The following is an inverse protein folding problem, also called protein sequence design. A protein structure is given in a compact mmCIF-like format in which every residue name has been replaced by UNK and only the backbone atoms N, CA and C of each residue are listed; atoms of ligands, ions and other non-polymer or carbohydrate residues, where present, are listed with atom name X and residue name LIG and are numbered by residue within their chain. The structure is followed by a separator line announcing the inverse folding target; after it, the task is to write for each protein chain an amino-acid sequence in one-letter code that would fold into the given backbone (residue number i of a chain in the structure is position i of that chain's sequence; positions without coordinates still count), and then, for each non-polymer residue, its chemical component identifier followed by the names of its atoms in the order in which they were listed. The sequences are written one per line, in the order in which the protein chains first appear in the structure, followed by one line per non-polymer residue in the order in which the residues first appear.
data_IF_503547753903
#
_entry.id   IF_503547753903
#
_cell.length_a   1.000
_cell.length_b   1.000
_cell.length_c   1.000
_cell.angle_alpha   90.00
_cell.angle_beta   90.00
_cell.angle_gamma   90.00
#
_symmetry.space_group_name_H-M   'P 1'
#
loop_
_entity.id
_entity.type
_entity.pdbx_description
1 polymer ?
#
# COMPACT_ATOMS: atom_id res chain seq x y z
N UNK A 1 4.90 16.57 0.79
CA UNK A 1 3.92 15.76 0.30
C UNK A 1 3.08 16.19 -1.17
N UNK A 2 3.69 16.01 -2.46
CA UNK A 2 2.78 16.72 -3.53
C UNK A 2 2.53 15.36 -4.17
N UNK A 3 2.96 14.23 -3.52
CA UNK A 3 2.84 13.33 -4.53
C UNK A 3 1.47 12.16 -4.74
N UNK A 4 0.91 12.02 -3.04
CA UNK A 4 -0.15 11.68 -2.98
C UNK A 4 -1.71 12.57 -2.78
N UNK A 5 -0.89 13.34 -2.17
CA UNK A 5 -2.09 14.76 -1.55
C UNK A 5 -2.39 15.66 -2.81
N UNK A 6 -1.60 15.60 -4.02
CA UNK A 6 -1.42 16.58 -5.33
C UNK A 6 -3.17 16.73 -5.63
N UNK A 7 -3.22 17.85 -6.28
CA UNK A 7 -4.36 17.99 -7.53
C UNK A 7 -4.72 16.96 -8.31
N UNK A 8 -3.79 15.78 -8.56
CA UNK A 8 -3.53 15.13 -9.54
C UNK A 8 -3.96 13.66 -8.72
N UNK A 9 -4.80 12.78 -9.31
CA UNK A 9 -5.65 11.42 -9.56
C UNK A 9 -4.33 10.78 -9.57
N UNK A 10 -4.73 9.77 -8.43
CA UNK A 10 -4.00 8.58 -8.30
C UNK A 10 -4.10 7.36 -9.72
N UNK A 11 -3.12 6.88 -10.07
CA UNK A 11 -3.32 5.83 -11.64
C UNK A 11 -3.85 4.57 -10.77
N UNK A 12 -5.14 4.28 -11.19
CA UNK A 12 -5.54 2.64 -10.36
C UNK A 12 -4.74 1.56 -11.53
N UNK A 13 -4.44 0.92 -11.00
CA UNK A 13 -3.84 -0.87 -11.46
C UNK A 13 -4.56 -1.86 -11.63
N UNK A 14 -5.21 -2.03 -13.05
CA UNK A 14 -5.94 -2.77 -13.36
C UNK A 14 -5.63 -4.24 -13.15
N UNK A 15 -4.51 -4.66 -12.38
CA UNK A 15 -4.45 -5.94 -12.20
C UNK A 15 -4.74 -6.66 -10.89
N UNK A 16 -6.31 -7.53 -11.22
CA UNK A 16 -6.34 -8.11 -10.05
C UNK A 16 -5.58 -9.12 -9.26
N UNK A 17 -4.75 -9.24 -8.67
CA UNK A 17 -3.84 -9.46 -8.22
C UNK A 17 -4.84 -11.31 -7.30
N UNK A 18 -4.42 -12.52 -7.68
CA UNK A 18 -5.16 -13.41 -6.80
C UNK A 18 -5.94 -13.08 -5.28
N UNK A 19 -5.10 -11.86 -4.52
CA UNK A 19 -6.07 -11.19 -3.56
C UNK A 19 -7.40 -10.44 -3.47
N UNK A 20 -7.74 -9.69 -5.06
CA UNK A 20 -8.62 -9.39 -5.34
C UNK A 20 -8.13 -8.01 -4.52
N UNK A 21 -7.16 -7.28 -4.68
CA UNK A 21 -6.80 -5.94 -3.73
C UNK A 21 -6.81 -5.09 -5.08
N UNK A 22 -7.01 -4.01 -4.67
CA UNK A 22 -7.21 -2.74 -5.59
C UNK A 22 -5.47 -1.77 -5.45
N UNK A 23 -4.77 -1.61 -6.76
CA UNK A 23 -3.37 -0.74 -6.06
C UNK A 23 -3.46 0.33 -7.31
N UNK A 24 -2.89 1.29 -6.08
CA UNK A 24 -2.89 2.52 -7.06
C UNK A 24 -1.40 3.04 -6.83
N UNK A 25 -1.19 4.01 -7.98
CA UNK A 25 0.27 4.48 -8.48
C UNK A 25 0.61 6.04 -8.11
N UNK A 26 1.06 6.65 -7.65
CA UNK A 26 1.66 8.27 -7.58
C UNK A 26 1.95 8.45 -8.96
N UNK A 27 1.42 9.85 -9.53
CA UNK A 27 1.90 10.29 -11.06
C UNK A 27 3.62 9.85 -10.59
N UNK A 28 4.14 10.40 -10.34
CA UNK A 28 5.32 10.12 -9.85
C UNK A 28 6.53 8.91 -10.02
N UNK A 29 5.21 7.79 -9.65
CA UNK A 29 5.85 6.35 -9.47
C UNK A 29 6.47 5.70 -8.42
N UNK A 30 6.41 6.69 -7.27
CA UNK A 30 7.59 7.10 -6.40
C UNK A 30 6.64 5.92 -5.07
N UNK A 31 5.34 6.01 -5.22
CA UNK A 31 4.44 5.26 -4.19
C UNK A 31 3.28 4.57 -4.51
N UNK A 32 3.00 3.64 -4.40
CA UNK A 32 2.49 2.52 -4.42
C UNK A 32 1.32 2.51 -3.10
N UNK A 33 -0.22 2.54 -3.30
CA UNK A 33 -1.20 2.34 -2.50
C UNK A 33 -1.72 1.15 -2.96
N UNK A 34 -1.78 0.01 -1.73
CA UNK A 34 -2.77 -1.00 -1.91
C UNK A 34 -3.66 -0.84 -0.99
N UNK A 35 -5.09 -1.35 -1.57
CA UNK A 35 -6.22 -1.75 -0.46
C UNK A 35 -5.79 -3.08 0.29
N UNK A 36 -5.81 -2.96 1.75
CA UNK A 36 -5.87 -4.45 2.42
C UNK A 36 -7.03 -4.65 3.06
N UNK A 37 -7.32 -5.73 3.39
CA UNK A 37 -8.76 -6.45 3.88
C UNK A 37 -8.30 -6.59 5.09
N UNK A 38 -8.91 -6.58 5.81
CA UNK A 38 -8.64 -6.77 8.08
C UNK A 38 -8.03 -7.63 8.17
N UNK A 39 -7.95 -8.96 7.42
CA UNK A 39 -7.25 -10.10 7.79
C UNK A 39 -5.89 -9.61 7.74
N UNK A 40 -5.11 -9.30 6.35
CA UNK A 40 -3.78 -8.30 5.74
C UNK A 40 -3.50 -7.20 7.23
N UNK A 41 -4.53 -6.79 7.21
CA UNK A 41 -4.50 -5.71 8.20
C UNK A 41 -3.79 -5.99 9.96
N UNK A 42 -4.21 -7.07 10.16
CA UNK A 42 -3.79 -7.76 11.56
C UNK A 42 -2.61 -8.61 11.60
N UNK A 43 -2.29 -8.90 10.40
CA UNK A 43 -0.83 -9.68 9.65
C UNK A 43 0.02 -8.38 10.53
N UNK A 44 -0.70 -7.30 9.46
CA UNK A 44 0.67 -6.39 9.35
C UNK A 44 0.82 -5.84 10.76
N UNK A 45 0.31 -5.35 11.57
CA UNK A 45 0.08 -5.11 12.77
C UNK A 45 1.39 -5.64 13.37
N UNK A 46 0.51 -7.62 13.35
CA UNK A 46 1.55 -8.44 14.12
C UNK A 46 3.02 -8.24 13.97
N UNK A 47 3.27 -8.18 12.53
CA UNK A 47 5.11 -8.31 11.78
C UNK A 47 5.55 -6.63 12.70
N UNK A 48 4.76 -5.78 12.48
CA UNK A 48 5.33 -4.66 12.41
C UNK A 48 6.73 -4.08 13.52
N UNK A 49 6.61 -4.61 14.71
CA UNK A 49 7.58 -4.68 15.10
C UNK A 49 9.06 -5.44 14.94
N UNK A 50 8.91 -6.63 14.40
CA UNK A 50 9.99 -7.34 13.50
C UNK A 50 10.61 -6.64 12.65
N UNK A 51 9.39 -5.59 11.36
CA UNK A 51 9.44 -5.33 10.43
C UNK A 51 10.52 -4.02 10.56
N UNK A 52 9.72 -3.25 11.76
CA UNK A 52 11.04 -1.88 11.90
C UNK A 52 12.08 -2.42 12.49
N UNK A 53 12.30 -3.05 13.49
CA UNK A 53 14.00 -3.79 13.77
C UNK A 53 14.74 -4.31 12.73
N UNK A 54 14.54 -5.19 11.29
CA UNK A 54 14.81 -5.27 9.97
C UNK A 54 15.11 -3.99 9.15
N UNK A 55 14.19 -3.14 8.96
CA UNK A 55 14.37 -2.16 8.49
C UNK A 55 15.19 -0.89 8.82
N UNK A 56 15.36 -1.18 10.01
CA UNK A 56 16.59 0.29 10.97
C UNK A 56 18.14 -0.69 10.59
N UNK A 57 17.80 -2.41 10.99
CA UNK A 57 19.36 -3.20 10.93
C UNK A 57 19.91 -3.26 9.37
N UNK A 58 18.82 -2.92 8.40
CA UNK A 58 19.46 -3.30 6.71
C UNK A 58 18.40 -2.08 6.32
N UNK A 59 19.46 -0.81 5.88
CA UNK A 59 18.98 -0.06 4.95
C UNK A 59 19.06 -0.57 3.19
N UNK A 60 19.77 -1.27 3.08
CA UNK A 60 19.52 -1.48 1.70
C UNK A 60 18.52 -2.80 1.76
N UNK A 61 17.56 -2.95 2.55
CA UNK A 61 16.43 -4.37 2.53
C UNK A 61 15.27 -4.27 1.16
N UNK A 62 15.39 -5.61 0.63
CA UNK A 62 14.57 -5.56 -0.26
C UNK A 62 13.07 -6.04 0.13
N UNK A 63 12.72 -5.56 1.30
CA UNK A 63 11.44 -5.32 2.11
C UNK A 63 10.87 -4.17 1.81
N UNK A 64 9.73 -4.24 0.70
CA UNK A 64 8.66 -3.30 1.33
C UNK A 64 8.63 -1.96 2.10
N UNK A 65 8.98 -0.90 1.66
CA UNK A 65 8.91 0.10 2.94
C UNK A 65 7.90 0.95 3.19
N UNK A 66 7.19 0.65 4.20
CA UNK A 66 5.68 0.80 4.84
C UNK A 66 6.18 2.47 5.31
N UNK A 67 4.88 3.34 4.45
CA UNK A 67 4.91 4.75 5.21
C UNK A 67 3.75 5.27 5.73
N UNK A 68 2.82 4.55 5.59
CA UNK A 68 1.55 4.47 6.67
C UNK A 68 0.35 3.59 5.77
N UNK A 69 -0.41 3.29 6.72
CA UNK A 69 -1.90 2.52 7.10
C UNK A 69 -2.35 3.27 7.70
N UNK A 70 -4.10 3.59 6.24
CA UNK A 70 -4.76 4.80 6.69
C UNK A 70 -5.86 4.15 6.75
N UNK A 71 -7.19 3.96 7.28
CA UNK A 71 -8.56 3.95 7.13
C UNK A 71 -9.64 4.79 6.32
N UNK A 72 -9.98 4.78 5.50
CA UNK A 72 -11.12 5.37 4.64
C UNK A 72 -12.35 4.94 4.69
N UNK A 73 -13.02 5.68 5.17
CA UNK A 73 -14.58 5.31 5.20
C UNK A 73 -15.53 6.73 4.29
N UNK A 74 -15.74 6.13 3.29
CA UNK A 74 -16.60 6.88 2.38
C UNK A 74 -17.70 7.78 3.26
N UNK A 75 -18.29 8.73 3.20
CA UNK A 75 -19.32 9.71 3.34
C UNK A 75 -20.49 9.39 2.76
N UNK A 76 -20.26 9.15 2.04
CA UNK A 76 -21.75 8.89 0.92
C UNK A 76 -22.24 7.79 0.21
N UNK A 77 -23.09 7.12 1.30
CA UNK A 77 -24.05 6.38 1.04
C UNK A 77 -23.88 4.82 0.18
N UNK A 78 -22.83 4.66 -0.46
CA UNK A 78 -22.23 3.82 -1.27
C UNK A 78 -22.14 2.37 -0.13
N UNK A 79 -22.67 1.22 -0.15
CA UNK A 79 -21.70 0.51 0.20
C UNK A 79 -20.31 -0.22 -0.32
N UNK A 80 -19.48 0.41 -0.02
CA UNK A 80 -18.25 0.46 -0.22
C UNK A 80 -16.97 -0.04 0.90
N UNK A 81 -17.32 -1.03 0.91
CA UNK A 81 -16.43 -1.82 2.19
C UNK A 81 -15.66 -0.49 2.88
N UNK A 82 -15.04 -0.46 4.41
CA UNK A 82 -14.18 0.67 4.70
C UNK A 82 -12.97 -0.26 4.20
N UNK A 83 -11.98 0.38 3.21
CA UNK A 83 -10.78 -0.43 2.71
C UNK A 83 -9.73 0.45 3.80
N UNK A 84 -8.76 -0.56 4.14
CA UNK A 84 -7.30 0.28 4.47
C UNK A 84 -6.43 0.45 3.82
N UNK A 85 -6.30 1.66 3.61
CA UNK A 85 -4.72 1.38 2.45
C UNK A 85 -3.44 1.08 3.13
N UNK A 86 -2.69 0.44 2.93
CA UNK A 86 -1.01 0.77 2.93
C UNK A 86 -0.23 1.36 2.10
N UNK A 87 0.25 2.55 2.26
CA UNK A 87 1.37 3.13 1.62
C UNK A 87 2.67 2.58 1.25
N UNK A 88 2.93 2.36 -0.09
CA UNK A 88 4.10 1.54 0.14
C UNK A 88 5.12 2.26 -1.26
N UNK A 89 6.72 2.64 -0.66
CA UNK A 89 7.96 2.82 -1.85
C UNK A 89 7.96 2.03 -2.68
N UNK A 90 8.52 1.97 -3.91
CA UNK A 90 8.84 1.26 -4.97
C UNK A 90 10.07 1.73 -5.03
N UNK A 91 10.97 0.74 -4.58
CA UNK A 91 12.26 0.81 -4.41
C UNK A 91 13.17 0.21 -5.48
N UNK A 92 12.26 -0.20 -6.64
CA UNK A 92 12.92 -1.05 -7.83
C UNK A 92 11.83 -1.08 -8.52
N UNK A 93 11.91 -0.99 -10.16
CA UNK A 93 10.74 -1.11 -10.80
C UNK A 93 10.30 -2.82 -10.53
N UNK A 94 10.30 -3.31 -9.48
CA UNK A 94 9.55 -4.63 -9.14
C UNK A 94 8.25 -4.44 -8.70
N UNK A 95 7.49 -3.89 -9.72
CA UNK A 95 5.59 -3.60 -9.58
C UNK A 95 5.49 -5.25 -10.09
N UNK A 96 5.18 -6.18 -8.83
CA UNK A 96 4.19 -7.34 -9.15
C UNK A 96 4.97 -8.40 -9.82
N UNK A 97 5.92 -8.33 -9.56
CA UNK A 97 5.91 -9.99 -9.74
C UNK A 97 5.75 -11.21 -8.96
N UNK A 98 5.01 -10.78 -8.28
CA UNK A 98 4.14 -12.03 -6.69
C UNK A 98 3.03 -11.35 -6.43
N UNK A 99 2.47 -12.04 -8.39
CA UNK A 99 1.05 -12.50 -8.55
C UNK A 99 0.90 -13.64 -8.60
N UNK A 100 1.35 -14.05 -6.82
CA UNK A 100 1.45 -15.27 -5.96
C UNK A 100 -0.04 -15.53 -5.40
#
# INVERSE_FOLDING_TARGET
MISICGNVALRELSSPGKSGSVFFLSQDDRFMIKTLRKSEVKVLLRMLPNYHHHVHTYENTLITKFFGLQRVIPSSGQKVMPSCFSVQYILNSIILCTCL
#
